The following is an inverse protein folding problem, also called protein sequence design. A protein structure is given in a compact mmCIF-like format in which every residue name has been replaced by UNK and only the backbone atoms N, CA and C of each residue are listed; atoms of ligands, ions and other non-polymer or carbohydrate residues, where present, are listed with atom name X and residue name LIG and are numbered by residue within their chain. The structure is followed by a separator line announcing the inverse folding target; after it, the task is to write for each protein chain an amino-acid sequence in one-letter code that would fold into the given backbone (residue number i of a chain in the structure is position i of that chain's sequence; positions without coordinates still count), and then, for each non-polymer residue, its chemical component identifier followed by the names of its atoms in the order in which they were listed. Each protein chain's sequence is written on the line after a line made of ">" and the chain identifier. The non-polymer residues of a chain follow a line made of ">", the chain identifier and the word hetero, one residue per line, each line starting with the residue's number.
data_IF_082747095237
#
_entry.id   IF_082747095237
#
_cell.length_a   1.000
_cell.length_b   1.000
_cell.length_c   1.000
_cell.angle_alpha   90.00
_cell.angle_beta   90.00
_cell.angle_gamma   90.00
#
_symmetry.space_group_name_H-M   'P 1'
#
loop_
_entity.id
_entity.type
_entity.pdbx_description
1 polymer ?
#
# COMPACT_ATOMS: atom_id res chain seq x y z
N UNK A 1 5.66 9.15 14.83
CA UNK A 1 5.11 8.63 14.03
C UNK A 1 5.97 8.13 12.73
N UNK A 2 6.18 6.92 11.88
CA UNK A 2 6.77 6.81 10.73
C UNK A 2 6.02 7.53 9.93
N UNK A 3 6.92 9.06 9.19
CA UNK A 3 6.67 9.57 8.50
C UNK A 3 7.54 11.12 8.52
N UNK A 4 7.43 11.01 7.27
CA UNK A 4 8.68 12.39 6.46
C UNK A 4 7.96 13.72 6.70
N UNK A 5 8.86 14.55 7.40
CA UNK A 5 7.71 15.98 7.87
C UNK A 5 8.10 16.63 6.07
N UNK A 6 7.05 17.02 6.26
CA UNK A 6 6.21 17.76 4.65
C UNK A 6 7.10 19.26 4.65
N UNK A 7 7.53 19.96 6.22
CA UNK A 7 8.13 21.32 6.19
C UNK A 7 9.05 21.26 5.11
N UNK A 8 10.64 20.69 4.86
CA UNK A 8 11.45 20.65 3.48
C UNK A 8 10.75 21.52 2.23
N UNK A 9 9.25 20.99 1.92
CA UNK A 9 8.74 21.03 0.52
C UNK A 9 7.92 21.74 0.95
N UNK A 10 7.63 22.44 1.77
CA UNK A 10 6.64 23.93 2.02
C UNK A 10 7.91 25.03 1.97
N UNK A 11 8.89 24.87 2.43
CA UNK A 11 9.94 26.04 2.23
C UNK A 11 10.81 25.79 1.52
N UNK A 12 10.57 24.77 0.01
CA UNK A 12 11.70 24.65 -0.96
C UNK A 12 13.06 24.46 -0.68
N UNK A 13 13.20 23.71 0.57
CA UNK A 13 14.62 23.52 0.87
C UNK A 13 14.80 21.55 0.26
N UNK A 14 13.94 21.22 0.14
CA UNK A 14 13.78 19.97 -0.61
C UNK A 14 12.65 19.76 -1.19
N UNK A 15 12.84 18.39 -2.66
CA UNK A 15 11.93 18.11 -3.84
C UNK A 15 11.51 16.71 -3.09
N UNK A 16 10.08 16.92 -3.19
CA UNK A 16 8.91 15.75 -3.33
C UNK A 16 9.88 14.41 -3.65
N UNK A 17 10.36 13.28 -2.88
CA UNK A 17 10.06 12.27 -3.48
C UNK A 17 9.18 11.08 -3.88
N UNK A 18 9.47 9.99 -4.54
CA UNK A 18 8.75 9.13 -5.22
C UNK A 18 8.35 8.00 -4.51
N UNK A 19 8.83 8.08 -2.62
CA UNK A 19 8.28 6.74 -2.05
C UNK A 19 7.33 6.76 -2.01
N UNK A 20 7.37 4.92 -2.09
CA UNK A 20 5.32 4.45 -2.35
C UNK A 20 5.27 4.57 -0.71
N UNK A 21 3.62 5.24 -0.91
CA UNK A 21 2.93 5.46 0.52
C UNK A 21 2.66 4.41 0.72
N UNK A 22 2.35 4.08 2.37
CA UNK A 22 1.97 2.50 2.87
C UNK A 22 0.75 2.50 2.77
N UNK A 23 -0.40 1.95 2.83
CA UNK A 23 -1.49 1.54 3.02
C UNK A 23 -1.95 0.52 3.80
N UNK A 24 -2.98 1.05 5.40
CA UNK A 24 -3.58 -0.57 5.76
C UNK A 24 -4.74 -0.34 6.11
N UNK A 25 -5.99 -1.07 6.50
CA UNK A 25 -7.08 -1.14 7.28
C UNK A 25 -6.74 -2.37 7.60
N UNK A 26 -8.11 -2.09 8.96
CA UNK A 26 -8.01 -3.36 9.65
C UNK A 26 -9.40 -4.27 9.15
N UNK A 27 -9.31 -5.19 9.60
CA UNK A 27 -10.74 -6.34 9.22
C UNK A 27 -11.70 -5.58 9.93
N UNK A 28 -12.59 -5.71 9.12
CA UNK A 28 -14.15 -4.98 9.31
C UNK A 28 -14.49 -5.82 10.63
N UNK A 29 -15.30 -5.14 11.13
CA UNK A 29 -16.61 -5.39 12.10
C UNK A 29 -17.75 -5.97 11.78
N UNK A 30 -18.17 -6.67 12.04
CA UNK A 30 -19.78 -7.30 11.59
C UNK A 30 -19.90 -6.89 9.89
N UNK A 31 -18.87 -7.29 9.04
CA UNK A 31 -19.27 -7.02 7.86
C UNK A 31 -20.34 -7.36 6.96
N UNK A 32 -20.95 -6.65 6.51
CA UNK A 32 -21.97 -7.35 4.97
C UNK A 32 -20.90 -8.05 3.73
N UNK A 33 -21.51 -8.84 3.45
CA UNK A 33 -21.27 -9.69 2.08
C UNK A 33 -20.17 -9.16 1.61
N UNK A 34 -20.15 -7.92 1.06
CA UNK A 34 -19.74 -6.66 0.10
C UNK A 34 -18.40 -5.83 0.71
N UNK A 35 -18.08 -6.17 1.68
CA UNK A 35 -17.05 -5.88 2.28
C UNK A 35 -15.72 -6.59 2.36
N UNK A 36 -14.74 -6.06 0.99
CA UNK A 36 -13.67 -6.86 1.06
C UNK A 36 -12.85 -6.72 2.47
N UNK A 37 -12.33 -6.19 3.21
CA UNK A 37 -12.14 -6.06 4.86
C UNK A 37 -12.48 -7.36 5.43
N UNK A 38 -13.64 -7.98 4.59
CA UNK A 38 -13.92 -9.28 5.45
C UNK A 38 -13.05 -10.39 6.26
N UNK A 39 -12.48 -10.58 4.83
CA UNK A 39 -10.84 -11.64 4.79
C UNK A 39 -10.11 -11.54 5.70
N UNK A 40 -10.22 -9.95 6.04
CA UNK A 40 -9.15 -9.64 6.92
C UNK A 40 -8.65 -8.08 6.24
N UNK A 41 -7.19 -7.37 6.64
CA UNK A 41 -6.66 -6.59 6.73
C UNK A 41 -6.73 -6.79 5.25
N UNK A 42 -6.63 -4.94 4.54
CA UNK A 42 -6.68 -4.66 3.38
C UNK A 42 -5.11 -4.12 3.35
N UNK A 43 -4.06 -4.62 2.45
CA UNK A 43 -2.69 -3.70 2.48
C UNK A 43 -2.28 -3.23 1.10
N UNK A 44 -2.22 -2.12 0.79
CA UNK A 44 -1.32 -1.62 -0.09
C UNK A 44 0.06 -0.99 -0.45
N UNK A 45 0.65 -0.78 -1.49
CA UNK A 45 0.99 0.75 -1.96
C UNK A 45 0.82 1.58 -2.80
N UNK A 46 0.99 2.74 -2.97
CA UNK A 46 0.95 3.93 -4.07
C UNK A 46 1.88 5.05 -4.07
N UNK A 47 2.52 4.66 -5.69
CA UNK A 47 3.48 5.54 -5.76
C UNK A 47 2.82 6.60 -6.90
N UNK A 48 3.85 6.92 -7.76
CA UNK A 48 3.07 8.16 -9.06
C UNK A 48 2.92 7.04 -10.45
N UNK A 49 3.27 5.59 -10.17
CA UNK A 49 2.83 4.71 -11.61
C UNK A 49 1.57 3.75 -11.08
N UNK A 50 2.07 3.65 -9.69
CA UNK A 50 1.07 1.78 -9.73
C UNK A 50 0.70 2.33 -8.37
N UNK A 51 -0.89 1.59 -8.40
CA UNK A 51 -1.62 1.19 -7.15
C UNK A 51 -1.54 -0.55 -6.98
N UNK A 52 -0.86 -0.65 -5.57
CA UNK A 52 -1.16 -2.55 -5.09
C UNK A 52 -1.71 -2.54 -4.52
N UNK A 53 -2.85 -3.51 -4.35
CA UNK A 53 -3.75 -3.96 -3.33
C UNK A 53 -3.16 -5.18 -3.03
N UNK A 54 -3.57 -5.58 -1.68
CA UNK A 54 -3.88 -7.47 -0.94
C UNK A 54 -4.84 -7.32 -0.38
N UNK A 55 -5.73 -8.14 -0.40
CA UNK A 55 -6.63 -8.49 0.40
C UNK A 55 -6.30 -9.69 1.39
N UNK A 56 -7.01 -9.55 2.17
CA UNK A 56 -6.86 -10.36 3.53
C UNK A 56 -6.77 -12.12 3.33
N UNK A 57 -7.42 -12.68 2.09
CA UNK A 57 -8.04 -14.01 1.41
C UNK A 57 -6.48 -14.13 0.38
N UNK A 58 -5.20 -13.02 0.40
CA UNK A 58 -4.12 -13.60 -0.34
C UNK A 58 -4.34 -12.98 -1.97
N UNK A 59 -5.39 -12.51 -2.72
CA UNK A 59 -5.68 -12.52 -3.72
C UNK A 59 -5.38 -10.66 -3.77
N UNK A 60 -4.36 -10.44 -4.64
CA UNK A 60 -3.69 -9.17 -4.83
C UNK A 60 -4.37 -9.03 -6.57
N UNK A 61 -4.26 -7.32 -6.42
CA UNK A 61 -4.40 -6.58 -7.81
C UNK A 61 -3.04 -5.39 -7.75
N UNK A 62 -2.66 -5.22 -9.06
CA UNK A 62 -1.84 -4.65 -9.73
C UNK A 62 -2.40 -3.30 -10.53
N UNK A 63 -2.48 -2.16 -10.32
CA UNK A 63 -3.45 -0.86 -11.47
C UNK A 63 -2.13 0.51 -12.08
N UNK A 64 -2.32 0.79 -12.96
CA UNK A 64 -1.52 2.03 -13.57
C UNK A 64 -2.18 2.99 -13.23
N UNK A 65 -2.78 3.75 -12.26
CA UNK A 65 -3.74 4.20 -12.07
C UNK A 65 -3.48 5.95 -12.46
N UNK A 66 -2.21 6.00 -12.82
CA UNK A 66 -2.31 7.24 -13.57
C UNK A 66 -2.85 7.20 -15.17
N UNK A 67 -2.72 6.31 -15.73
CA UNK A 67 -3.03 5.47 -16.91
C UNK A 67 -4.70 5.00 -17.24
N UNK A 68 -4.57 4.47 -16.02
CA UNK A 68 -6.03 3.82 -15.66
C UNK A 68 -6.87 4.06 -14.36
N UNK A 69 -7.09 5.27 -14.59
CA UNK A 69 -7.73 5.82 -13.41
C UNK A 69 -8.77 5.61 -12.53
N UNK A 70 -9.82 4.56 -12.63
CA UNK A 70 -10.68 3.94 -12.83
C UNK A 70 -10.02 2.28 -12.20
N UNK A 71 -9.22 1.89 -12.22
CA UNK A 71 -8.55 0.79 -11.65
C UNK A 71 -9.17 -0.84 -12.28
N UNK A 72 -9.36 -0.48 -13.87
CA UNK A 72 -10.59 -1.65 -14.29
C UNK A 72 -9.30 -2.76 -14.82
N UNK A 73 -8.23 -2.41 -15.26
CA UNK A 73 -7.33 -3.36 -16.39
C UNK A 73 -6.28 -3.82 -14.86
N UNK A 74 -6.77 -4.92 -14.31
CA UNK A 74 -5.62 -5.50 -13.45
C UNK A 74 -4.05 -6.26 -13.83
N UNK A 75 -3.27 -5.54 -13.96
CA UNK A 75 -2.13 -5.62 -14.39
C UNK A 75 -1.16 -7.34 -13.43
N UNK A 76 -1.64 -7.20 -12.61
CA UNK A 76 -1.08 -8.30 -11.76
C UNK A 76 -0.65 -9.99 -12.47
N UNK A 77 -1.74 -10.23 -13.36
CA UNK A 77 -1.30 -11.21 -13.54
C UNK A 77 -0.52 -11.31 -14.96
N UNK A 78 0.04 -9.98 -15.47
CA UNK A 78 1.33 -9.97 -16.41
C UNK A 78 2.55 -10.17 -15.58
N UNK A 79 3.28 -10.64 -16.69
CA UNK A 79 4.57 -11.06 -15.52
C UNK A 79 5.38 -9.82 -15.60
N UNK A 80 4.96 -8.28 -16.31
CA UNK A 80 5.88 -7.32 -15.97
C UNK A 80 5.11 -6.80 -14.62
N UNK A 81 3.39 -7.03 -14.59
CA UNK A 81 3.25 -6.68 -13.07
C UNK A 81 3.01 -7.43 -11.75
N UNK A 82 3.47 -8.53 -11.64
CA UNK A 82 3.93 -9.39 -10.99
C UNK A 82 4.85 -9.33 -10.33
N UNK A 83 6.24 -8.63 -11.19
CA UNK A 83 7.38 -8.01 -10.66
C UNK A 83 7.73 -6.79 -10.09
N UNK A 84 6.45 -5.62 -10.24
CA UNK A 84 6.08 -4.59 -9.53
C UNK A 84 5.82 -5.03 -8.46
N UNK A 85 4.49 -6.20 -8.40
CA UNK A 85 3.59 -6.07 -7.13
C UNK A 85 4.63 -7.07 -6.08
N UNK A 86 5.80 -7.86 -6.30
CA UNK A 86 6.71 -8.29 -5.58
C UNK A 86 7.56 -7.07 -4.53
N UNK A 87 7.83 -5.86 -5.92
CA UNK A 87 8.85 -4.98 -4.96
C UNK A 87 7.39 -4.13 -3.89
N UNK A 88 6.31 -4.09 -4.45
CA UNK A 88 5.21 -3.56 -3.27
C UNK A 88 5.41 -4.47 -2.26
N UNK A 89 4.91 -5.59 -2.27
CA UNK A 89 4.91 -6.67 -1.08
C UNK A 89 5.92 -6.90 -0.17
N UNK A 90 7.49 -6.96 -1.04
CA UNK A 90 8.35 -6.39 0.07
C UNK A 90 8.33 -5.01 0.98
N UNK A 91 8.02 -3.90 0.39
CA UNK A 91 8.19 -2.51 0.83
C UNK A 91 6.88 -2.47 2.05
N UNK A 92 5.92 -2.84 1.72
CA UNK A 92 4.41 -3.36 2.75
C UNK A 92 5.12 -4.19 3.97
N UNK A 93 5.69 -4.64 3.42
CA UNK A 93 6.16 -6.25 4.26
C UNK A 93 7.15 -5.24 5.72
N UNK A 94 7.61 -4.68 5.15
CA UNK A 94 8.78 -4.01 5.68
C UNK A 94 8.51 -2.99 6.46
N UNK A 95 7.41 -2.08 6.14
CA UNK A 95 7.12 -0.94 6.77
C UNK A 95 6.43 -1.45 7.88
N UNK A 96 5.24 -2.38 7.91
CA UNK A 96 4.51 -2.73 9.00
C UNK A 96 4.94 -3.31 10.10
N UNK A 97 6.22 -4.39 9.64
CA UNK A 97 7.17 -4.91 10.87
C UNK A 97 7.82 -4.23 11.41
N UNK A 98 8.32 -2.43 11.01
CA UNK A 98 9.09 -1.91 11.15
C UNK A 98 7.95 -1.01 12.59
N UNK A 99 6.71 -1.26 12.17
CA UNK A 99 5.90 0.02 12.95
C UNK A 99 5.57 -0.99 14.20
N UNK A 100 4.87 -2.48 13.99
CA UNK A 100 4.90 -3.20 15.05
C UNK A 100 6.07 -3.38 15.95
N UNK A 101 7.14 -3.51 15.87
CA UNK A 101 8.37 -3.56 16.66
C UNK A 101 8.34 -2.38 17.22
N UNK A 102 8.08 -0.90 16.33
CA UNK A 102 8.02 0.16 17.17
C UNK A 102 6.92 0.44 18.35
N UNK A 103 5.95 -0.12 18.30
CA UNK A 103 5.07 -0.26 19.35
C UNK A 103 4.89 -1.49 20.17
N UNK A 104 5.46 -2.36 20.15
CA UNK A 104 6.00 -2.86 21.53
C UNK A 104 7.09 -2.87 22.15
N UNK A 105 7.93 -1.59 22.24
CA UNK A 105 9.02 -1.15 23.10
C UNK A 105 7.97 -0.19 23.64
N UNK A 106 6.85 0.43 23.38
CA UNK A 106 7.17 1.50 24.99
C UNK A 106 5.68 0.90 26.12
N UNK A 107 6.22 -0.18 26.36
CA UNK A 107 5.53 -0.66 27.45
C UNK A 107 6.06 -1.92 28.67
#
# INVERSE_FOLDING_TARGET
>A
MPGTSLAPIWTRTAAANDAPIIIETTAAVNPTASNLAKFGPIRGALDSTWHYIRYGDGREELFAWRTDPEEIDDRFATPAGAAVAERYRSAVARELTTERAALSTRH
#
